data_IF_641240812532
#
_entry.id   IF_641240812532
#
_cell.length_a   1.000
_cell.length_b   1.000
_cell.length_c   1.000
_cell.angle_alpha   90.00
_cell.angle_beta   90.00
_cell.angle_gamma   90.00
#
_symmetry.space_group_name_H-M   'P 1'
#
loop_
_entity.id
_entity.type
_entity.pdbx_description
1 polymer ?
#
# COMPACT_ATOMS: atom_id res chain seq x y z
N UNK A 1 10.17 -22.44 -14.18
CA UNK A 1 10.30 -23.69 -14.00
C UNK A 1 11.93 -23.17 -12.64
N UNK A 2 11.15 -22.75 -11.32
CA UNK A 2 11.59 -24.18 -10.64
C UNK A 2 10.20 -23.99 -9.83
N UNK A 3 9.04 -24.97 -9.63
CA UNK A 3 8.22 -25.56 -8.73
C UNK A 3 8.81 -26.40 -7.78
N UNK A 4 8.36 -25.87 -6.58
CA UNK A 4 8.84 -26.73 -5.47
C UNK A 4 8.05 -26.36 -4.02
N UNK A 5 7.06 -26.94 -4.09
CA UNK A 5 6.37 -27.89 -2.80
C UNK A 5 5.01 -27.81 -2.93
N UNK A 6 4.00 -28.54 -3.68
CA UNK A 6 2.39 -28.49 -3.06
C UNK A 6 2.74 -29.16 -1.81
N UNK A 7 1.96 -28.11 -0.43
CA UNK A 7 1.30 -29.14 0.37
C UNK A 7 -0.17 -28.61 0.30
N UNK A 8 -0.96 -29.73 0.10
CA UNK A 8 -2.54 -30.06 0.09
C UNK A 8 -3.13 -28.81 -0.58
N UNK A 9 -3.73 -29.97 -1.20
CA UNK A 9 -4.54 -28.93 -2.53
C UNK A 9 -6.20 -28.45 -1.77
N UNK A 10 -6.52 -28.98 -0.85
CA UNK A 10 -7.66 -28.02 -0.17
C UNK A 10 -7.10 -27.35 0.67
N UNK A 11 -6.35 -27.04 0.84
CA UNK A 11 -5.70 -25.32 1.84
C UNK A 11 -6.01 -24.24 0.79
N UNK A 12 -7.15 -23.73 1.40
CA UNK A 12 -7.26 -22.03 0.18
C UNK A 12 -5.55 -21.51 0.83
N UNK A 13 -5.38 -20.77 -0.02
CA UNK A 13 -4.18 -19.97 -0.83
C UNK A 13 -3.65 -19.24 0.73
N UNK A 14 -2.75 -19.16 0.94
CA UNK A 14 -2.61 -18.07 2.23
C UNK A 14 -2.87 -16.58 1.98
N UNK A 15 -4.23 -15.72 2.42
CA UNK A 15 -4.21 -14.61 2.32
C UNK A 15 -2.76 -13.34 3.27
N UNK A 16 -2.31 -13.21 2.00
CA UNK A 16 -1.21 -12.02 2.39
C UNK A 16 -2.16 -10.95 1.96
N UNK A 17 -1.47 -9.74 2.67
CA UNK A 17 -1.54 -8.20 2.49
C UNK A 17 -0.50 -7.92 1.75
N UNK A 18 -0.41 -6.90 0.76
CA UNK A 18 0.70 -6.33 -0.25
C UNK A 18 -0.04 -5.30 -0.25
N UNK A 19 1.43 -4.01 -0.12
CA UNK A 19 1.17 -2.92 -0.58
C UNK A 19 1.74 -2.72 -1.70
N UNK A 20 0.85 -1.21 -2.80
CA UNK A 20 1.34 -1.13 -4.18
C UNK A 20 2.36 0.20 -4.06
N UNK A 21 3.44 -0.21 -4.70
CA UNK A 21 4.28 1.11 -4.49
C UNK A 21 5.12 1.20 -6.06
N UNK A 22 5.72 2.68 -6.57
CA UNK A 22 6.57 3.12 -7.14
C UNK A 22 7.49 3.38 -6.68
N UNK A 23 8.55 3.48 -8.29
CA UNK A 23 9.63 3.73 -8.13
C UNK A 23 9.74 5.36 -8.65
N UNK A 24 10.29 5.91 -7.86
CA UNK A 24 10.36 7.29 -8.19
C UNK A 24 10.78 7.80 -9.48
N UNK A 25 10.98 8.28 -10.27
CA UNK A 25 11.33 8.82 -11.65
C UNK A 25 12.53 9.94 -11.51
N UNK A 26 12.49 10.74 -10.20
CA UNK A 26 12.86 11.93 -10.20
C UNK A 26 13.49 12.22 -8.93
N UNK A 27 13.99 13.40 -8.67
CA UNK A 27 15.07 13.79 -7.29
C UNK A 27 13.87 14.82 -6.98
N UNK A 28 13.75 14.42 -5.30
CA UNK A 28 14.66 13.69 -4.73
C UNK A 28 14.49 12.14 -4.06
N UNK A 29 15.13 11.39 -3.59
CA UNK A 29 15.12 9.87 -3.60
C UNK A 29 15.02 9.31 -5.08
N UNK A 30 15.44 9.26 -6.16
CA UNK A 30 15.04 8.87 -6.95
C UNK A 30 15.84 7.20 -7.49
N UNK A 31 14.73 6.79 -8.05
CA UNK A 31 14.95 5.06 -7.51
C UNK A 31 14.41 4.42 -6.32
N UNK A 32 14.41 4.88 -5.65
CA UNK A 32 13.51 4.53 -4.05
C UNK A 32 12.54 4.21 -4.53
N UNK A 33 11.78 3.27 -3.77
CA UNK A 33 9.85 2.95 -3.52
C UNK A 33 9.39 3.80 -2.63
N UNK A 34 8.06 4.20 -3.65
CA UNK A 34 7.09 5.09 -2.43
C UNK A 34 5.24 4.97 -2.88
N UNK A 35 4.76 5.89 -1.87
CA UNK A 35 3.65 5.92 -2.68
C UNK A 35 3.12 6.03 -3.55
N UNK A 36 2.23 5.44 -4.14
CA UNK A 36 1.80 6.43 -5.67
C UNK A 36 1.45 7.58 -5.53
N UNK A 37 1.65 9.17 -6.05
CA UNK A 37 1.29 10.31 -5.84
C UNK A 37 1.65 11.07 -6.59
N UNK A 38 1.39 12.34 -6.70
CA UNK A 38 1.76 13.42 -7.07
C UNK A 38 1.33 15.31 -6.33
N UNK A 39 1.18 16.29 -6.74
CA UNK A 39 0.56 17.20 -6.87
C UNK A 39 -0.84 17.65 -6.99
N UNK A 40 -1.74 18.22 -6.46
CA UNK A 40 -2.76 18.73 -6.99
C UNK A 40 -2.96 19.38 -7.71
N UNK A 41 -3.70 19.47 -8.95
CA UNK A 41 -3.99 20.49 -10.21
C UNK A 41 -5.20 21.22 -9.53
N UNK A 42 -4.98 22.69 -9.98
CA UNK A 42 -6.09 24.01 -9.55
C UNK A 42 -7.04 23.35 -10.10
N UNK A 43 -7.69 22.99 -10.79
CA UNK A 43 -8.97 22.62 -11.33
C UNK A 43 -9.86 21.46 -10.86
N UNK A 44 -9.00 20.21 -9.52
CA UNK A 44 -9.32 19.37 -9.06
C UNK A 44 -9.20 19.19 -7.92
N UNK A 45 -10.05 18.12 -7.26
CA UNK A 45 -10.30 17.98 -5.82
C UNK A 45 -9.44 17.08 -4.95
N UNK A 46 -9.28 16.71 -3.79
CA UNK A 46 -8.06 16.06 -3.45
C UNK A 46 -8.60 14.64 -3.90
N UNK A 47 -9.88 14.32 -3.96
CA UNK A 47 -10.23 12.63 -3.98
C UNK A 47 -10.09 12.29 -5.30
N UNK A 48 -10.35 13.68 -6.70
CA UNK A 48 -10.27 13.54 -7.69
C UNK A 48 -8.59 13.21 -8.56
N UNK A 49 -7.41 14.06 -7.34
CA UNK A 49 -6.09 14.03 -7.67
C UNK A 49 -5.60 13.24 -7.12
N UNK A 50 -5.81 12.42 -6.07
CA UNK A 50 -5.61 10.92 -5.82
C UNK A 50 -6.00 9.79 -6.56
N UNK A 51 -7.14 9.48 -7.41
CA UNK A 51 -7.50 8.86 -8.43
C UNK A 51 -6.63 8.81 -9.62
N UNK A 52 -6.43 10.06 -9.76
CA UNK A 52 -5.83 10.65 -11.04
C UNK A 52 -4.09 10.38 -10.87
N UNK A 53 -3.67 10.72 -10.19
CA UNK A 53 -2.24 10.07 -9.54
C UNK A 53 -2.22 8.63 -9.75
N UNK A 54 -2.65 8.13 -8.81
CA UNK A 54 -3.29 6.31 -8.91
C UNK A 54 -2.83 5.95 -10.86
N UNK A 55 -3.98 6.49 -11.39
CA UNK A 55 -4.34 5.65 -12.57
C UNK A 55 -2.66 5.96 -13.74
N UNK A 56 -2.42 7.14 -13.54
CA UNK A 56 -0.98 7.85 -14.02
C UNK A 56 -0.14 6.94 -14.12
N UNK A 57 0.17 6.45 -12.85
CA UNK A 57 1.54 5.80 -12.02
C UNK A 57 0.85 3.90 -12.13
N UNK A 58 0.16 3.62 -11.89
CA UNK A 58 -0.25 2.01 -11.74
C UNK A 58 -1.46 1.44 -12.67
N UNK A 59 -1.81 2.22 -13.63
CA UNK A 59 -3.28 2.06 -14.46
C UNK A 59 -4.44 1.74 -13.37
N UNK A 60 -4.58 1.99 -12.16
CA UNK A 60 -5.56 1.34 -11.95
C UNK A 60 -6.57 2.67 -11.51
N UNK A 61 -7.99 2.33 -11.88
CA UNK A 61 -8.92 2.93 -11.58
C UNK A 61 -9.99 2.64 -11.02
N UNK A 62 -11.17 3.44 -11.05
CA UNK A 62 -12.26 2.50 -10.65
C UNK A 62 -12.64 1.99 -9.55
N UNK A 63 -11.68 2.52 -8.17
CA UNK A 63 -11.88 1.91 -7.27
C UNK A 63 -12.20 3.38 -6.19
N UNK A 64 -12.53 2.58 -4.93
CA UNK A 64 -13.32 3.06 -3.80
C UNK A 64 -11.94 3.75 -2.87
N UNK A 65 -11.73 4.86 -2.50
CA UNK A 65 -10.53 5.18 -1.89
C UNK A 65 -11.49 5.77 -0.45
N UNK A 66 -10.85 5.73 0.71
CA UNK A 66 -10.77 6.70 1.58
C UNK A 66 -9.95 7.55 2.38
N UNK A 67 -10.09 8.49 2.55
CA UNK A 67 -8.77 9.61 3.03
C UNK A 67 -8.43 8.48 4.72
N UNK A 68 -7.66 8.66 4.38
CA UNK A 68 -6.59 8.18 5.88
C UNK A 68 -6.04 9.20 6.70
N UNK A 69 -5.08 9.85 6.29
CA UNK A 69 -4.09 11.13 7.41
C UNK A 69 -3.79 12.16 6.18
N UNK A 70 -3.53 13.28 6.77
CA UNK A 70 -3.02 14.83 6.47
C UNK A 70 -1.69 14.56 6.78
N UNK A 71 -0.68 14.60 6.66
CA UNK A 71 1.07 15.10 6.51
C UNK A 71 1.32 16.34 6.75
N UNK A 72 1.46 16.78 7.81
CA UNK A 72 1.84 18.33 7.52
C UNK A 72 3.66 18.84 8.56
N UNK A 73 4.50 17.65 8.62
CA UNK A 73 5.19 18.46 9.39
C UNK A 73 6.44 18.98 8.34
N UNK A 74 6.56 20.08 9.08
CA UNK A 74 7.94 20.81 8.42
C UNK A 74 9.02 20.38 7.37
N UNK A 75 9.38 19.71 8.01
CA UNK A 75 10.54 18.78 7.31
C UNK A 75 10.28 18.15 6.11
N UNK A 76 9.15 17.27 6.36
CA UNK A 76 8.59 15.97 5.69
C UNK A 76 9.69 15.93 4.24
N UNK A 77 9.46 16.98 3.26
CA UNK A 77 9.49 17.32 1.84
C UNK A 77 11.14 18.35 1.92
N UNK A 78 12.16 17.80 1.76
CA UNK A 78 13.63 18.35 1.70
C UNK A 78 13.35 19.62 0.37
N UNK A 79 12.66 19.86 -0.50
CA UNK A 79 12.48 21.36 -1.42
C UNK A 79 11.93 21.76 -0.56
N UNK A 80 10.47 21.47 -0.15
CA UNK A 80 9.61 22.98 0.04
C UNK A 80 8.78 22.69 1.03
N UNK A 81 7.67 23.44 1.74
CA UNK A 81 6.70 23.08 2.26
C UNK A 81 5.84 22.10 1.90
N UNK A 82 5.81 20.86 1.98
CA UNK A 82 4.55 20.15 1.15
C UNK A 82 3.44 19.50 2.44
N UNK A 83 2.35 19.83 1.93
CA UNK A 83 1.25 19.00 3.08
C UNK A 83 0.83 17.77 2.31
N UNK A 84 0.73 16.37 2.65
CA UNK A 84 0.30 15.31 1.92
C UNK A 84 -1.32 15.54 2.59
N UNK A 85 -2.11 14.75 1.72
CA UNK A 85 -2.94 14.15 2.01
C UNK A 85 -3.30 12.20 1.50
N UNK A 86 -3.18 11.48 2.33
CA UNK A 86 -3.00 10.34 1.98
C UNK A 86 -4.35 9.78 1.73
N UNK A 87 -4.60 9.08 0.85
CA UNK A 87 -5.86 8.00 0.90
C UNK A 87 -5.13 6.72 0.72
N UNK A 88 -6.24 5.67 1.15
CA UNK A 88 -6.22 4.20 1.23
C UNK A 88 -7.23 3.10 0.55
N UNK A 89 -6.92 2.55 -0.03
CA UNK A 89 -7.90 1.86 -1.14
C UNK A 89 -7.42 0.34 -0.59
N UNK A 90 -8.78 -0.43 -0.32
CA UNK A 90 -8.42 -1.97 0.29
C UNK A 90 -9.33 -3.01 -0.93
N UNK A 91 -8.22 -3.68 -2.04
CA UNK A 91 -8.60 -3.89 -3.48
C UNK A 91 -8.39 -5.69 -3.50
N UNK A 92 -8.69 -6.24 -4.74
CA UNK A 92 -8.61 -7.82 -4.86
C UNK A 92 -7.45 -7.53 -5.76
N UNK A 93 -5.67 -7.52 -5.43
CA UNK A 93 -5.07 -7.67 -6.58
C UNK A 93 -5.28 -8.59 -7.60
N UNK A 94 -6.24 -9.59 -7.54
CA UNK A 94 -6.01 -10.31 -8.80
C UNK A 94 -6.88 -10.11 -9.73
N UNK A 95 -7.83 -8.74 -9.70
CA UNK A 95 -8.21 -8.30 -10.52
C UNK A 95 -8.13 -7.53 -11.43
N UNK A 96 -6.66 -6.44 -10.77
CA UNK A 96 -6.07 -5.22 -11.17
C UNK A 96 -4.83 -5.76 -12.21
N UNK A 97 -4.74 -5.10 -13.49
CA UNK A 97 -4.09 -5.02 -14.58
C UNK A 97 -2.75 -3.80 -14.19
N UNK A 98 -1.94 -4.24 -13.26
CA UNK A 98 -1.21 -3.19 -12.99
C UNK A 98 0.17 -3.10 -14.65
N UNK A 99 0.04 -1.56 -15.30
CA UNK A 99 1.13 -1.01 -16.13
C UNK A 99 1.40 0.07 -15.85
N UNK A 100 2.64 0.03 -15.14
CA UNK A 100 3.18 1.47 -15.34
C UNK A 100 3.16 1.97 -16.53
N UNK A 101 2.88 3.51 -17.05
CA UNK A 101 3.44 3.68 -18.08
C UNK A 101 4.81 3.94 -18.51
N UNK A 102 4.96 3.34 -19.61
CA UNK A 102 6.26 2.06 -20.06
C UNK A 102 6.74 1.80 -19.45
N UNK A 103 7.10 1.19 -18.52
CA UNK A 103 7.75 0.01 -17.59
C UNK A 103 7.19 -0.78 -16.56
N UNK A 104 6.83 -2.16 -16.62
CA UNK A 104 6.08 -2.64 -15.58
C UNK A 104 7.24 -2.67 -14.11
N UNK A 105 8.20 -2.05 -14.57
CA UNK A 105 9.76 -2.05 -13.39
C UNK A 105 9.46 -0.99 -12.34
N UNK A 106 8.22 -0.38 -12.84
CA UNK A 106 8.22 1.12 -11.72
C UNK A 106 7.28 1.14 -10.98
N UNK A 107 6.31 -0.33 -10.77
CA UNK A 107 4.79 -0.26 -9.86
C UNK A 107 4.85 -1.85 -9.86
N UNK A 108 5.01 -1.84 -8.44
CA UNK A 108 4.98 -3.39 -7.74
C UNK A 108 4.45 -3.37 -6.31
N UNK A 109 3.72 -4.60 -6.29
CA UNK A 109 3.45 -5.40 -5.17
C UNK A 109 4.53 -5.82 -4.18
N UNK A 110 4.38 -5.22 -2.70
CA UNK A 110 5.07 -5.70 -1.80
C UNK A 110 4.11 -6.32 -0.79
N UNK A 111 5.00 -7.72 -0.20
CA UNK A 111 4.02 -7.97 1.12
C UNK A 111 4.64 -7.26 2.02
N UNK A 112 3.44 -7.11 2.87
CA UNK A 112 3.76 -7.04 4.02
C UNK A 112 3.40 -7.94 5.13
N UNK A 113 4.39 -8.09 6.15
CA UNK A 113 4.93 -9.20 7.21
C UNK A 113 4.54 -8.38 8.17
N UNK A 114 3.92 -8.78 8.94
CA UNK A 114 4.12 -8.43 10.29
C UNK A 114 4.65 -9.72 11.40
N UNK A 115 5.55 -9.71 12.39
CA UNK A 115 5.56 -10.48 13.04
C UNK A 115 5.41 -10.70 14.42
N UNK A 116 4.73 -11.33 15.11
CA UNK A 116 3.96 -11.83 16.38
C UNK A 116 5.25 -11.30 17.55
N UNK A 117 5.28 -10.58 18.08
CA UNK A 117 6.04 -10.42 18.96
C UNK A 117 5.84 -11.45 20.40
N UNK A 118 4.81 -10.94 21.01
CA UNK A 118 4.17 -11.27 22.21
C UNK A 118 2.87 -11.71 22.23
N UNK A 119 2.44 -12.62 22.74
CA UNK A 119 1.19 -13.70 22.63
C UNK A 119 0.91 -13.79 24.37
N UNK A 120 -0.19 -13.22 24.66
CA UNK A 120 -0.52 -13.28 26.29
C UNK A 120 -2.16 -13.85 26.49
N UNK A 121 -2.39 -14.97 26.99
CA UNK A 121 -3.71 -15.67 27.10
C UNK A 121 -3.78 -15.57 28.73
N UNK A 122 -4.70 -14.69 28.65
CA UNK A 122 -5.47 -14.57 29.80
C UNK A 122 -6.96 -15.56 30.24
N UNK A 123 -6.92 -16.45 30.90
CA UNK A 123 -7.86 -17.31 31.65
C UNK A 123 -8.99 -16.49 32.64
N UNK A 124 -10.18 -16.14 31.64
CA UNK A 124 -11.45 -15.71 32.38
C UNK A 124 -12.59 -16.73 33.44
N UNK A 125 -13.21 -16.29 33.71
CA UNK A 125 -14.38 -16.99 34.16
C UNK A 125 -15.48 -17.44 33.61
N UNK A 126 -15.55 -17.05 32.32
CA UNK A 126 -15.76 -17.15 30.69
C UNK A 126 -15.27 -18.17 29.96
N UNK A 127 -14.11 -18.20 30.01
CA UNK A 127 -13.00 -18.29 29.03
C UNK A 127 -11.78 -18.17 29.06
N UNK A 128 -11.14 -17.22 28.07
CA UNK A 128 -9.98 -16.85 27.57
C UNK A 128 -9.82 -15.42 27.08
N UNK A 129 -9.14 -14.28 27.29
CA UNK A 129 -8.89 -13.32 26.52
C UNK A 129 -6.96 -13.53 25.96
N UNK A 130 -6.96 -13.56 24.90
CA UNK A 130 -6.05 -13.34 24.07
C UNK A 130 -5.71 -12.03 23.18
N UNK A 131 -4.58 -11.54 24.27
CA UNK A 131 -3.39 -10.62 23.29
C UNK A 131 -2.20 -10.50 22.58
N UNK A 132 -2.15 -10.04 21.15
CA UNK A 132 -1.31 -10.10 20.38
C UNK A 132 -0.55 -9.00 20.18
N UNK A 133 0.73 -8.40 20.40
CA UNK A 133 1.07 -7.72 19.89
C UNK A 133 2.41 -8.18 18.70
N UNK A 134 2.00 -7.57 17.70
CA UNK A 134 2.67 -7.50 16.76
C UNK A 134 3.62 -6.27 16.15
N UNK A 135 4.37 -6.44 15.44
CA UNK A 135 5.43 -5.50 14.70
C UNK A 135 5.44 -5.75 13.40
#
# INVERSE_FOLDING_TARGET
MTDEKKENYRKLPQKVLRLLMIKRGDHPYIGQWALPGGFVNMDENLEDGALRELKEETNIDNIYMEQLYTWGDVNRDPRTRVISVSYMALVDSSNLNIKASDDADDAKWFTVSCNMYQEQKTLTEKGYILQRCIT
#
